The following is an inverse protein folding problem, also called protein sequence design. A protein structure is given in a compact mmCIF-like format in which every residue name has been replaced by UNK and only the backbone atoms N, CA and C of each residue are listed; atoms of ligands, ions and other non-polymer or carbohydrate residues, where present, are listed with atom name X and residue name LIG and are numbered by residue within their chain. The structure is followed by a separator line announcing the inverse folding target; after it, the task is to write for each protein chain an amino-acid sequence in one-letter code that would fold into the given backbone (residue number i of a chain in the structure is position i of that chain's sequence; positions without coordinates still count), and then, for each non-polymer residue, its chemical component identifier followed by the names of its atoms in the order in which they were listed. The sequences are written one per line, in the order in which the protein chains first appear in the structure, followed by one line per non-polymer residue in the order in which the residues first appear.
data_IF_789544824017
#
_entry.id   IF_789544824017
#
_cell.length_a   1.000
_cell.length_b   1.000
_cell.length_c   1.000
_cell.angle_alpha   90.00
_cell.angle_beta   90.00
_cell.angle_gamma   90.00
#
_symmetry.space_group_name_H-M   'P 1'
#
loop_
_entity.id
_entity.type
_entity.pdbx_description
1 polymer ?
2 polymer ?
3 branched ?
4 non-polymer ?
5 non-polymer ?
6 non-polymer ?
7 water ?
#
# COMPACT_ATOMS: atom_id res chain seq x y z
N UNK A 1 8.09 18.40 40.43
CA UNK A 1 7.21 18.93 39.40
C UNK A 1 7.59 18.38 38.03
N UNK A 2 8.65 17.59 37.97
CA UNK A 2 9.07 17.02 36.71
C UNK A 2 8.03 16.01 36.23
N UNK A 3 7.56 16.11 34.98
CA UNK A 3 6.57 15.15 34.49
C UNK A 3 7.15 13.75 34.40
N UNK A 4 6.32 12.77 34.71
CA UNK A 4 6.76 11.39 34.68
C UNK A 4 6.91 10.90 33.23
N UNK A 5 7.77 9.91 33.00
CA UNK A 5 7.83 9.31 31.66
C UNK A 5 6.55 8.56 31.35
N UNK A 6 6.12 8.64 30.06
CA UNK A 6 4.96 7.93 29.55
C UNK A 6 5.37 6.61 28.92
N UNK A 7 4.48 5.62 28.92
CA UNK A 7 4.76 4.38 28.19
C UNK A 7 4.84 4.64 26.70
N UNK A 8 5.66 3.83 26.02
CA UNK A 8 5.79 3.96 24.58
C UNK A 8 4.71 3.11 23.90
N UNK A 9 4.02 3.70 22.92
CA UNK A 9 2.95 3.02 22.21
C UNK A 9 3.54 2.28 21.00
N UNK A 10 3.07 1.06 20.78
CA UNK A 10 3.50 0.24 19.66
C UNK A 10 2.31 0.09 18.71
N UNK A 11 2.42 0.68 17.53
CA UNK A 11 1.36 0.62 16.54
C UNK A 11 1.71 -0.38 15.44
N UNK A 12 0.72 -1.16 15.03
CA UNK A 12 0.90 -2.14 13.97
C UNK A 12 -0.37 -2.24 13.15
N UNK A 13 -0.22 -2.20 11.82
CA UNK A 13 -1.33 -2.44 10.91
C UNK A 13 -1.35 -3.92 10.56
N UNK A 14 -2.50 -4.55 10.76
CA UNK A 14 -2.65 -5.99 10.52
C UNK A 14 -3.50 -6.21 9.28
N UNK A 15 -2.85 -6.53 8.17
CA UNK A 15 -3.52 -6.93 6.93
C UNK A 15 -4.44 -5.82 6.42
N UNK A 16 -3.99 -4.57 6.59
CA UNK A 16 -4.72 -3.34 6.28
C UNK A 16 -6.21 -3.44 6.61
N UNK A 17 -6.56 -4.20 7.64
CA UNK A 17 -7.93 -4.33 8.11
C UNK A 17 -8.20 -3.47 9.35
N UNK A 18 -7.25 -3.41 10.27
CA UNK A 18 -7.33 -2.54 11.43
C UNK A 18 -5.92 -2.27 11.92
N UNK A 19 -5.82 -1.38 12.90
CA UNK A 19 -4.54 -1.00 13.49
C UNK A 19 -4.64 -1.10 15.00
N UNK A 20 -3.64 -1.75 15.61
CA UNK A 20 -3.56 -1.86 17.06
C UNK A 20 -2.37 -1.05 17.55
N UNK A 21 -2.66 0.04 18.27
CA UNK A 21 -1.66 0.80 19.00
C UNK A 21 -1.83 0.46 20.47
N UNK A 22 -0.83 -0.19 21.06
CA UNK A 22 -0.92 -0.67 22.43
C UNK A 22 0.20 -0.07 23.28
N UNK A 23 -0.06 0.05 24.57
CA UNK A 23 0.91 0.52 25.55
C UNK A 23 0.69 -0.23 26.86
N UNK A 24 1.65 -0.08 27.77
CA UNK A 24 1.59 -0.71 29.09
C UNK A 24 1.65 0.38 30.16
N UNK A 25 0.50 0.78 30.68
CA UNK A 25 0.40 1.84 31.67
C UNK A 25 0.46 1.32 33.10
N UNK A 26 1.02 0.14 33.32
CA UNK A 26 1.15 -0.40 34.67
C UNK A 26 2.28 0.24 35.46
N UNK A 27 2.99 1.21 34.88
CA UNK A 27 4.08 1.88 35.58
C UNK A 27 3.60 3.01 36.50
N UNK A 28 2.34 3.39 36.42
CA UNK A 28 1.85 4.54 37.16
C UNK A 28 1.74 4.22 38.64
N UNK A 29 2.20 5.10 39.53
CA UNK A 29 1.90 4.91 40.96
C UNK A 29 0.41 5.03 41.25
N UNK A 30 -0.25 5.99 40.59
CA UNK A 30 -1.70 6.10 40.62
C UNK A 30 -2.25 5.71 39.27
N UNK A 31 -3.06 4.65 39.18
CA UNK A 31 -3.55 4.20 37.87
C UNK A 31 -4.39 5.28 37.19
N UNK A 32 -4.23 5.37 35.87
CA UNK A 32 -4.89 6.43 35.11
C UNK A 32 -5.27 5.93 33.73
N UNK A 33 -6.47 6.29 33.29
CA UNK A 33 -6.87 6.09 31.91
C UNK A 33 -6.13 7.08 31.02
N UNK A 34 -4.98 6.67 30.48
CA UNK A 34 -4.30 7.50 29.49
C UNK A 34 -5.13 7.59 28.22
N UNK A 35 -5.09 8.75 27.58
CA UNK A 35 -5.89 9.00 26.39
C UNK A 35 -5.00 9.06 25.16
N UNK A 36 -5.56 8.62 24.03
CA UNK A 36 -4.84 8.62 22.76
C UNK A 36 -5.51 9.56 21.77
N UNK A 37 -4.69 10.30 21.04
CA UNK A 37 -5.12 11.19 19.96
C UNK A 37 -4.15 11.01 18.79
N UNK A 38 -4.62 11.37 17.60
CA UNK A 38 -3.80 11.15 16.41
C UNK A 38 -4.25 12.07 15.29
N UNK A 39 -3.33 12.31 14.36
CA UNK A 39 -3.60 13.06 13.14
C UNK A 39 -2.53 12.68 12.13
N UNK A 40 -2.57 13.31 10.96
CA UNK A 40 -1.65 12.98 9.88
C UNK A 40 -0.97 14.24 9.36
N UNK A 41 0.30 14.10 8.99
CA UNK A 41 1.06 15.18 8.39
C UNK A 41 0.81 15.21 6.88
N UNK A 42 1.25 16.30 6.25
CA UNK A 42 1.01 16.53 4.82
C UNK A 42 -0.47 16.41 4.49
N UNK A 43 -1.31 16.89 5.41
CA UNK A 43 -2.76 16.83 5.28
C UNK A 43 -3.34 18.18 5.65
N UNK A 44 -4.16 18.74 4.75
CA UNK A 44 -4.70 20.07 4.98
C UNK A 44 -5.71 20.12 6.12
N UNK A 45 -6.27 18.97 6.52
CA UNK A 45 -7.21 18.91 7.62
C UNK A 45 -6.43 18.97 8.93
N UNK A 46 -6.37 20.15 9.54
CA UNK A 46 -5.70 20.32 10.82
C UNK A 46 -6.70 20.06 11.95
N UNK A 47 -7.01 18.77 12.13
CA UNK A 47 -7.94 18.32 13.14
C UNK A 47 -7.34 17.13 13.88
N UNK A 48 -7.57 17.08 15.20
CA UNK A 48 -7.08 16.01 16.04
C UNK A 48 -8.21 15.01 16.26
N UNK A 49 -7.91 13.73 16.07
CA UNK A 49 -8.89 12.67 16.21
C UNK A 49 -8.68 11.95 17.53
N UNK A 50 -9.75 11.78 18.30
CA UNK A 50 -9.69 11.00 19.52
C UNK A 50 -9.91 9.53 19.21
N UNK A 51 -9.35 8.67 20.06
CA UNK A 51 -9.51 7.24 19.88
C UNK A 51 -10.98 6.84 19.97
N UNK A 52 -11.40 5.95 19.06
CA UNK A 52 -12.78 5.50 18.98
C UNK A 52 -13.01 4.15 19.64
N UNK A 53 -11.96 3.35 19.83
CA UNK A 53 -12.08 2.02 20.44
C UNK A 53 -10.87 1.83 21.35
N UNK A 54 -11.01 2.23 22.60
CA UNK A 54 -9.93 2.03 23.57
C UNK A 54 -9.86 0.57 23.99
N UNK A 55 -8.64 0.09 24.23
CA UNK A 55 -8.41 -1.26 24.73
C UNK A 55 -8.05 -1.18 26.21
N UNK A 56 -8.71 -1.99 27.02
CA UNK A 56 -8.55 -1.94 28.47
C UNK A 56 -7.82 -3.18 28.98
N UNK A 57 -7.01 -2.98 30.02
CA UNK A 57 -6.35 -4.08 30.72
C UNK A 57 -6.47 -3.79 32.22
N UNK A 58 -7.41 -4.46 32.87
CA UNK A 58 -7.72 -4.26 34.28
C UNK A 58 -8.20 -2.83 34.55
N UNK A 59 -9.32 -2.49 33.92
CA UNK A 59 -10.08 -1.27 34.13
C UNK A 59 -9.32 0.01 33.76
N UNK A 60 -8.16 -0.11 33.10
CA UNK A 60 -7.41 1.06 32.64
C UNK A 60 -7.08 0.87 31.17
N UNK A 61 -7.03 1.99 30.45
CA UNK A 61 -6.75 1.93 29.01
C UNK A 61 -5.35 1.39 28.76
N UNK A 62 -5.26 0.45 27.82
CA UNK A 62 -3.99 -0.20 27.47
C UNK A 62 -3.75 -0.20 25.97
N UNK A 63 -4.47 0.62 25.23
CA UNK A 63 -4.29 0.67 23.80
C UNK A 63 -5.52 1.21 23.09
N UNK A 64 -5.42 1.26 21.77
CA UNK A 64 -6.48 1.78 20.94
C UNK A 64 -6.50 1.00 19.62
N UNK A 65 -7.68 0.89 19.03
CA UNK A 65 -7.84 0.19 17.75
C UNK A 65 -8.44 1.16 16.73
N UNK A 66 -7.79 1.29 15.59
CA UNK A 66 -8.26 2.15 14.51
C UNK A 66 -8.82 1.29 13.38
N UNK A 67 -10.03 1.63 12.95
CA UNK A 67 -10.64 0.92 11.83
C UNK A 67 -9.95 1.29 10.53
N UNK A 68 -10.20 0.49 9.49
CA UNK A 68 -9.53 0.68 8.21
C UNK A 68 -9.80 2.07 7.65
N UNK A 69 -11.00 2.61 7.85
CA UNK A 69 -11.33 3.93 7.31
C UNK A 69 -10.54 5.04 8.00
N UNK A 70 -9.89 4.77 9.13
CA UNK A 70 -9.09 5.75 9.86
C UNK A 70 -7.60 5.68 9.54
N UNK A 71 -7.17 4.68 8.76
CA UNK A 71 -5.75 4.46 8.47
C UNK A 71 -5.40 5.15 7.16
N UNK A 72 -4.41 6.03 7.20
CA UNK A 72 -3.89 6.69 6.00
C UNK A 72 -2.45 6.22 5.78
N UNK A 73 -2.30 5.09 5.09
CA UNK A 73 -0.97 4.64 4.70
C UNK A 73 -0.30 5.68 3.82
N UNK A 74 1.03 5.74 3.92
CA UNK A 74 1.91 6.62 3.15
C UNK A 74 1.79 8.08 3.57
N UNK A 75 0.94 8.40 4.53
CA UNK A 75 0.92 9.70 5.18
C UNK A 75 1.45 9.52 6.60
N UNK A 76 2.28 10.46 7.04
CA UNK A 76 2.95 10.35 8.33
C UNK A 76 1.94 10.34 9.47
N UNK A 77 1.96 9.26 10.26
CA UNK A 77 1.03 9.07 11.36
C UNK A 77 1.63 9.65 12.64
N UNK A 78 0.95 10.64 13.21
CA UNK A 78 1.35 11.26 14.46
C UNK A 78 0.39 10.80 15.54
N UNK A 79 0.92 10.14 16.57
CA UNK A 79 0.12 9.60 17.67
C UNK A 79 0.58 10.25 18.96
N UNK A 80 -0.37 10.69 19.79
CA UNK A 80 -0.08 11.48 20.98
C UNK A 80 -0.71 10.82 22.19
N UNK A 81 0.13 10.23 23.04
CA UNK A 81 -0.32 9.67 24.30
C UNK A 81 -0.23 10.75 25.38
N UNK A 82 -1.33 10.97 26.09
CA UNK A 82 -1.44 12.10 26.99
C UNK A 82 -2.06 11.67 28.32
N UNK A 83 -1.64 12.35 29.39
CA UNK A 83 -2.20 12.13 30.71
C UNK A 83 -3.40 13.06 30.89
N UNK A 84 -4.61 12.54 31.10
CA UNK A 84 -5.77 13.44 31.25
C UNK A 84 -5.71 14.30 32.49
N UNK A 85 -5.20 13.76 33.61
CA UNK A 85 -5.16 14.54 34.84
C UNK A 85 -4.10 15.62 34.79
N UNK A 86 -3.13 15.51 33.89
CA UNK A 86 -2.08 16.53 33.73
C UNK A 86 -1.70 16.59 32.25
N UNK A 87 -2.25 17.56 31.51
CA UNK A 87 -1.98 17.64 30.07
C UNK A 87 -0.53 17.95 29.74
N UNK A 88 0.28 18.40 30.71
CA UNK A 88 1.69 18.66 30.43
C UNK A 88 2.47 17.37 30.23
N UNK A 89 1.93 16.23 30.65
CA UNK A 89 2.58 14.93 30.44
C UNK A 89 2.01 14.30 29.18
N UNK A 90 2.61 14.66 28.03
CA UNK A 90 2.20 14.13 26.74
C UNK A 90 3.43 13.76 25.93
N UNK A 91 3.26 12.77 25.05
CA UNK A 91 4.34 12.30 24.18
C UNK A 91 3.77 12.01 22.80
N UNK A 92 4.45 12.52 21.76
CA UNK A 92 4.02 12.35 20.39
C UNK A 92 5.05 11.52 19.63
N UNK A 93 4.56 10.60 18.81
CA UNK A 93 5.42 9.79 17.94
C UNK A 93 4.96 9.96 16.50
N UNK A 94 5.93 10.06 15.60
CA UNK A 94 5.65 10.16 14.16
C UNK A 94 6.05 8.82 13.53
N UNK A 95 5.07 8.13 12.96
CA UNK A 95 5.28 6.80 12.41
C UNK A 95 4.94 6.77 10.93
N UNK A 96 5.66 5.92 10.19
CA UNK A 96 5.34 5.63 8.79
C UNK A 96 4.67 4.27 8.74
N UNK A 97 3.37 4.25 8.48
CA UNK A 97 2.57 3.03 8.57
C UNK A 97 2.90 2.02 7.49
N UNK A 98 3.48 2.44 6.36
CA UNK A 98 3.80 1.47 5.32
C UNK A 98 4.91 0.51 5.74
N UNK A 99 5.64 0.83 6.81
CA UNK A 99 6.68 -0.04 7.33
C UNK A 99 6.22 -0.82 8.55
N UNK A 100 4.94 -0.73 8.92
CA UNK A 100 4.41 -1.40 10.10
C UNK A 100 3.19 -2.26 9.75
N UNK A 101 3.09 -2.67 8.49
CA UNK A 101 2.00 -3.55 8.05
C UNK A 101 2.41 -4.99 8.32
N UNK A 102 1.51 -5.74 8.94
CA UNK A 102 1.74 -7.15 9.22
C UNK A 102 0.63 -7.94 8.54
N UNK A 103 0.91 -8.68 7.47
CA UNK A 103 -0.13 -9.49 6.85
C UNK A 103 -0.42 -10.74 7.68
N UNK A 104 -1.54 -11.37 7.36
CA UNK A 104 -1.83 -12.64 8.01
C UNK A 104 -0.92 -13.73 7.45
N UNK A 105 -0.88 -14.85 8.14
CA UNK A 105 -0.07 -15.97 7.69
C UNK A 105 -0.64 -16.53 6.38
N UNK A 106 0.22 -17.01 5.48
CA UNK A 106 -0.28 -17.65 4.26
C UNK A 106 -1.23 -18.79 4.58
N UNK A 107 -2.19 -19.00 3.68
CA UNK A 107 -3.22 -20.00 3.85
C UNK A 107 -3.32 -20.85 2.58
N UNK A 108 -4.10 -21.92 2.67
CA UNK A 108 -4.39 -22.79 1.53
C UNK A 108 -3.10 -23.36 0.93
N UNK A 109 -2.31 -24.01 1.79
CA UNK A 109 -1.09 -24.65 1.33
C UNK A 109 -1.46 -25.92 0.57
N UNK A 110 -1.09 -25.98 -0.72
CA UNK A 110 -1.34 -27.16 -1.54
C UNK A 110 -0.02 -27.59 -2.17
N UNK A 111 0.15 -28.91 -2.31
CA UNK A 111 1.30 -29.50 -2.98
C UNK A 111 0.84 -30.20 -4.25
N UNK A 112 1.63 -30.05 -5.31
CA UNK A 112 1.30 -30.61 -6.62
C UNK A 112 2.54 -31.27 -7.19
N UNK A 113 2.48 -32.60 -7.36
CA UNK A 113 3.60 -33.35 -7.91
C UNK A 113 3.52 -33.33 -9.43
N UNK A 114 4.46 -32.64 -10.06
CA UNK A 114 4.47 -32.57 -11.53
C UNK A 114 5.14 -33.81 -12.12
N UNK A 115 6.30 -34.19 -11.59
CA UNK A 115 7.00 -35.38 -12.01
C UNK A 115 7.56 -36.06 -10.76
N UNK A 116 8.22 -37.20 -10.96
CA UNK A 116 8.83 -37.90 -9.83
C UNK A 116 10.00 -37.12 -9.23
N UNK A 117 10.51 -36.10 -9.93
CA UNK A 117 11.58 -35.27 -9.40
C UNK A 117 11.19 -33.79 -9.39
N UNK A 118 9.90 -33.49 -9.32
CA UNK A 118 9.44 -32.10 -9.35
C UNK A 118 8.09 -32.01 -8.65
N UNK A 119 8.04 -31.28 -7.53
CA UNK A 119 6.77 -30.95 -6.90
C UNK A 119 6.78 -29.48 -6.48
N UNK A 120 5.62 -28.86 -6.54
CA UNK A 120 5.46 -27.43 -6.30
C UNK A 120 4.53 -27.18 -5.12
N UNK A 121 4.81 -26.09 -4.41
CA UNK A 121 3.99 -25.64 -3.29
C UNK A 121 3.28 -24.35 -3.67
N UNK A 122 2.02 -24.22 -3.24
CA UNK A 122 1.19 -23.08 -3.58
C UNK A 122 0.49 -22.57 -2.32
N UNK A 123 0.25 -21.26 -2.28
CA UNK A 123 -0.40 -20.65 -1.13
C UNK A 123 -1.05 -19.34 -1.57
N UNK A 124 -1.96 -18.83 -0.72
CA UNK A 124 -2.58 -17.52 -0.91
C UNK A 124 -2.62 -16.82 0.44
N UNK A 125 -2.61 -15.47 0.43
CA UNK A 125 -2.31 -14.71 1.63
C UNK A 125 -3.35 -13.64 1.99
N UNK A 126 -4.52 -13.65 1.37
CA UNK A 126 -5.60 -12.72 1.74
C UNK A 126 -5.12 -11.27 1.68
N UNK A 127 -4.34 -10.95 0.66
CA UNK A 127 -3.66 -9.67 0.57
C UNK A 127 -3.27 -9.47 -0.89
N UNK A 128 -3.07 -8.21 -1.28
CA UNK A 128 -2.59 -7.94 -2.63
C UNK A 128 -1.26 -8.66 -2.83
N UNK A 129 -1.23 -9.60 -3.78
CA UNK A 129 -0.08 -10.47 -3.95
C UNK A 129 1.17 -9.73 -4.40
N UNK A 130 1.02 -8.62 -5.12
CA UNK A 130 2.19 -7.90 -5.60
C UNK A 130 2.85 -7.06 -4.51
N UNK A 131 2.27 -7.00 -3.31
CA UNK A 131 2.83 -6.24 -2.21
C UNK A 131 3.54 -7.11 -1.19
N UNK A 132 3.64 -8.43 -1.44
CA UNK A 132 4.21 -9.35 -0.46
C UNK A 132 5.40 -10.09 -1.04
N UNK A 133 6.39 -10.32 -0.19
CA UNK A 133 7.44 -11.29 -0.44
C UNK A 133 7.29 -12.42 0.57
N UNK A 134 7.81 -13.59 0.22
CA UNK A 134 7.54 -14.79 1.00
C UNK A 134 8.82 -15.56 1.27
N UNK A 135 8.81 -16.28 2.39
CA UNK A 135 9.91 -17.13 2.78
C UNK A 135 9.36 -18.53 3.02
N UNK A 136 9.96 -19.52 2.36
CA UNK A 136 9.51 -20.91 2.44
C UNK A 136 10.57 -21.69 3.21
N UNK A 137 10.19 -22.22 4.36
CA UNK A 137 11.03 -23.14 5.11
C UNK A 137 10.54 -24.56 4.89
N UNK A 138 11.47 -25.51 4.79
CA UNK A 138 11.11 -26.91 4.64
C UNK A 138 12.20 -27.77 5.25
N UNK A 139 11.78 -28.92 5.80
CA UNK A 139 12.70 -29.88 6.38
C UNK A 139 12.09 -31.26 6.29
N UNK A 140 12.96 -32.27 6.23
CA UNK A 140 12.51 -33.65 6.33
C UNK A 140 12.63 -34.13 7.78
N UNK A 141 12.09 -35.31 8.04
CA UNK A 141 12.21 -35.90 9.37
C UNK A 141 13.63 -36.36 9.69
N UNK A 142 14.57 -36.18 8.76
CA UNK A 142 15.98 -36.51 8.98
C UNK A 142 16.87 -35.29 8.84
N UNK A 143 16.31 -34.08 8.96
CA UNK A 143 17.07 -32.84 8.88
C UNK A 143 17.16 -32.22 10.27
N UNK A 144 18.36 -31.80 10.65
CA UNK A 144 18.56 -31.21 11.97
C UNK A 144 17.93 -29.82 12.06
N UNK A 145 18.05 -29.03 11.00
CA UNK A 145 17.53 -27.67 10.96
C UNK A 145 16.58 -27.50 9.77
N UNK A 146 16.10 -26.27 9.57
CA UNK A 146 15.22 -25.96 8.47
C UNK A 146 16.03 -25.64 7.21
N UNK A 147 15.31 -25.34 6.13
CA UNK A 147 15.91 -24.89 4.89
C UNK A 147 14.99 -23.82 4.30
N UNK A 148 15.47 -22.59 4.20
CA UNK A 148 14.63 -21.49 3.76
C UNK A 148 14.97 -21.08 2.34
N UNK A 149 13.96 -20.55 1.63
CA UNK A 149 14.11 -20.04 0.28
C UNK A 149 13.17 -18.86 0.09
N UNK A 150 13.66 -17.78 -0.50
CA UNK A 150 12.89 -16.57 -0.69
C UNK A 150 12.13 -16.62 -2.02
N UNK A 151 10.84 -16.34 -1.98
CA UNK A 151 9.98 -16.40 -3.15
C UNK A 151 9.30 -15.05 -3.32
N UNK A 152 9.27 -14.57 -4.56
CA UNK A 152 8.79 -13.22 -4.83
C UNK A 152 7.28 -13.19 -5.02
N UNK A 153 6.79 -12.22 -5.80
CA UNK A 153 5.34 -12.05 -5.94
C UNK A 153 4.69 -13.27 -6.56
N UNK A 154 5.41 -13.97 -7.43
CA UNK A 154 5.01 -15.28 -7.89
C UNK A 154 4.98 -16.22 -6.68
N UNK A 155 3.81 -16.76 -6.37
CA UNK A 155 3.64 -17.59 -5.18
C UNK A 155 3.79 -19.06 -5.55
N UNK A 156 5.02 -19.39 -5.95
CA UNK A 156 5.34 -20.73 -6.44
C UNK A 156 6.77 -21.08 -6.05
N UNK A 157 6.92 -22.20 -5.34
CA UNK A 157 8.22 -22.73 -4.94
C UNK A 157 8.33 -24.15 -5.47
N UNK A 158 9.42 -24.44 -6.16
CA UNK A 158 9.68 -25.78 -6.69
C UNK A 158 10.74 -26.43 -5.83
N UNK A 159 10.42 -27.59 -5.28
CA UNK A 159 11.33 -28.29 -4.37
C UNK A 159 12.55 -28.79 -5.11
N UNK A 160 13.77 -28.38 -4.73
CA UNK A 160 14.98 -28.87 -5.40
C UNK A 160 15.33 -30.28 -4.94
N UNK A 161 15.50 -31.18 -5.91
CA UNK A 161 15.89 -32.56 -5.63
C UNK A 161 14.90 -33.27 -4.72
N UNK A 162 13.84 -33.83 -5.29
CA UNK A 162 12.81 -34.51 -4.51
C UNK A 162 13.23 -35.95 -4.25
N UNK A 163 13.08 -36.40 -3.01
CA UNK A 163 13.35 -37.77 -2.62
C UNK A 163 12.03 -38.37 -2.10
N UNK A 164 11.49 -39.33 -2.84
CA UNK A 164 10.19 -39.89 -2.49
C UNK A 164 10.19 -40.68 -1.19
N UNK A 165 11.34 -41.24 -0.82
CA UNK A 165 11.43 -42.03 0.40
C UNK A 165 11.54 -41.19 1.65
N UNK A 166 11.60 -39.87 1.53
CA UNK A 166 11.68 -38.97 2.67
C UNK A 166 10.39 -38.18 2.81
N UNK A 167 9.98 -37.94 4.06
CA UNK A 167 8.77 -37.18 4.35
C UNK A 167 9.15 -35.72 4.57
N UNK A 168 8.52 -34.82 3.82
CA UNK A 168 8.83 -33.40 3.87
C UNK A 168 7.78 -32.63 4.67
N UNK A 169 8.19 -31.46 5.15
CA UNK A 169 7.32 -30.54 5.88
C UNK A 169 7.58 -29.14 5.36
N UNK A 170 6.52 -28.38 5.13
CA UNK A 170 6.62 -27.04 4.54
C UNK A 170 5.86 -26.02 5.37
N UNK A 171 6.44 -24.82 5.45
CA UNK A 171 5.82 -23.66 6.09
C UNK A 171 6.25 -22.41 5.34
N UNK A 172 5.34 -21.43 5.26
CA UNK A 172 5.57 -20.19 4.51
C UNK A 172 5.08 -19.03 5.35
N UNK A 173 5.78 -17.90 5.26
CA UNK A 173 5.33 -16.65 5.85
C UNK A 173 5.65 -15.51 4.89
N UNK A 174 4.97 -14.37 5.10
CA UNK A 174 5.03 -13.25 4.17
C UNK A 174 5.44 -11.97 4.89
N UNK A 175 5.79 -10.96 4.10
CA UNK A 175 6.18 -9.67 4.65
C UNK A 175 5.87 -8.56 3.64
N UNK A 176 5.42 -7.42 4.17
CA UNK A 176 5.02 -6.26 3.36
C UNK A 176 6.27 -5.49 2.94
N UNK A 177 7.04 -6.09 2.02
CA UNK A 177 8.31 -5.51 1.58
C UNK A 177 8.72 -6.14 0.26
N UNK A 178 9.35 -5.40 -0.67
CA UNK A 178 9.70 -3.97 -0.67
C UNK A 178 8.94 -3.07 -1.64
N UNK A 179 7.96 -3.60 -2.38
CA UNK A 179 7.38 -2.83 -3.47
C UNK A 179 6.41 -1.77 -2.96
N UNK A 180 5.57 -2.13 -1.99
CA UNK A 180 4.54 -1.24 -1.45
C UNK A 180 4.88 -0.71 -0.07
N UNK A 181 6.01 -1.11 0.50
CA UNK A 181 6.38 -0.65 1.81
C UNK A 181 7.77 -1.14 2.15
N UNK A 182 8.16 -0.92 3.40
CA UNK A 182 9.47 -1.33 3.89
C UNK A 182 9.32 -1.93 5.28
N UNK A 183 8.42 -2.90 5.42
CA UNK A 183 8.23 -3.54 6.71
C UNK A 183 9.40 -4.47 7.00
N UNK A 184 9.67 -4.66 8.29
CA UNK A 184 10.76 -5.53 8.72
C UNK A 184 10.28 -6.79 9.42
N UNK A 185 9.13 -6.76 10.08
CA UNK A 185 8.60 -7.92 10.77
C UNK A 185 7.81 -8.79 9.80
N UNK A 186 8.10 -10.08 9.82
CA UNK A 186 7.36 -11.03 9.01
C UNK A 186 6.00 -11.32 9.63
N UNK A 187 5.15 -11.99 8.86
CA UNK A 187 3.90 -12.52 9.36
C UNK A 187 4.17 -13.76 10.20
N UNK A 188 3.13 -14.25 10.87
CA UNK A 188 3.27 -15.51 11.57
C UNK A 188 3.46 -16.64 10.56
N UNK A 189 3.90 -17.80 11.07
CA UNK A 189 4.10 -18.95 10.21
C UNK A 189 2.77 -19.61 9.86
N UNK A 190 2.67 -20.11 8.64
CA UNK A 190 1.51 -20.86 8.21
C UNK A 190 1.49 -22.23 8.89
N UNK A 191 0.33 -22.87 8.86
CA UNK A 191 0.24 -24.23 9.34
C UNK A 191 1.11 -25.14 8.47
N UNK A 192 1.76 -26.16 9.05
CA UNK A 192 2.67 -26.99 8.27
C UNK A 192 1.92 -27.97 7.37
N UNK A 193 2.42 -28.12 6.15
CA UNK A 193 1.92 -29.13 5.22
C UNK A 193 2.99 -30.20 5.09
N UNK A 194 2.57 -31.43 4.77
CA UNK A 194 3.48 -32.56 4.70
C UNK A 194 3.32 -33.30 3.38
N UNK A 195 4.36 -34.06 3.03
CA UNK A 195 4.36 -34.83 1.80
C UNK A 195 5.29 -36.02 1.94
N UNK A 196 4.83 -37.18 1.48
CA UNK A 196 5.65 -38.37 1.46
C UNK A 196 5.49 -39.21 2.71
N UNK A 197 6.33 -40.24 2.79
CA UNK A 197 6.32 -41.15 3.92
C UNK A 197 7.72 -41.70 4.19
N UNK B 1 -18.20 8.32 -4.48
CA UNK B 1 -18.50 8.29 -5.91
C UNK B 1 -18.09 9.58 -6.61
N UNK B 2 -17.17 9.45 -7.57
CA UNK B 2 -16.70 10.59 -8.35
C UNK B 2 -17.00 10.31 -9.82
N UNK B 3 -17.17 11.38 -10.60
CA UNK B 3 -17.45 11.29 -12.02
C UNK B 3 -16.36 12.05 -12.77
N UNK B 4 -15.59 11.34 -13.58
CA UNK B 4 -14.46 11.90 -14.31
C UNK B 4 -14.78 11.97 -15.81
N UNK B 5 -14.20 12.97 -16.47
CA UNK B 5 -14.41 13.17 -17.91
C UNK B 5 -13.16 13.83 -18.49
N UNK B 6 -12.41 13.08 -19.28
CA UNK B 6 -11.19 13.59 -19.89
C UNK B 6 -11.50 14.53 -21.05
N UNK B 7 -10.48 15.25 -21.49
CA UNK B 7 -10.57 16.15 -22.63
C UNK B 7 -9.16 16.57 -23.04
N UNK B 8 -9.07 17.25 -24.18
CA UNK B 8 -7.82 17.80 -24.64
C UNK B 8 -6.95 16.90 -25.48
N UNK B 9 -7.47 15.75 -25.91
CA UNK B 9 -6.69 14.86 -26.76
C UNK B 9 -6.67 15.30 -28.20
N UNK B 10 -5.93 14.56 -29.00
CA UNK B 10 -5.89 14.82 -30.43
C UNK B 10 -4.74 14.08 -31.08
N UNK B 11 -4.47 14.47 -32.32
CA UNK B 11 -3.41 13.89 -33.13
C UNK B 11 -2.35 14.95 -33.41
N UNK B 12 -1.11 14.66 -33.05
CA UNK B 12 -0.02 15.63 -33.07
C UNK B 12 1.19 15.01 -33.73
N UNK B 13 1.95 15.83 -34.45
CA UNK B 13 3.23 15.40 -35.01
C UNK B 13 4.20 15.02 -33.90
N UNK B 14 5.15 14.15 -34.24
CA UNK B 14 6.15 13.73 -33.26
C UNK B 14 6.96 14.93 -32.79
N UNK B 15 7.27 14.95 -31.50
CA UNK B 15 7.96 16.07 -30.89
C UNK B 15 7.05 17.17 -30.40
N UNK B 16 5.80 17.19 -30.82
CA UNK B 16 4.85 18.18 -30.36
C UNK B 16 4.45 17.96 -28.92
N UNK B 17 3.51 18.77 -28.47
CA UNK B 17 3.07 18.75 -27.08
C UNK B 17 1.55 18.71 -27.00
N UNK B 18 1.06 18.36 -25.82
CA UNK B 18 -0.36 18.25 -25.56
C UNK B 18 -0.61 18.43 -24.07
N UNK B 19 -1.86 18.73 -23.72
CA UNK B 19 -2.27 18.91 -22.34
C UNK B 19 -3.67 18.34 -22.17
N UNK B 20 -3.78 17.25 -21.42
CA UNK B 20 -5.07 16.65 -21.12
C UNK B 20 -5.68 17.30 -19.88
N UNK B 21 -7.01 17.27 -19.83
CA UNK B 21 -7.78 17.79 -18.69
C UNK B 21 -8.83 16.76 -18.31
N UNK B 22 -9.05 16.61 -17.01
CA UNK B 22 -10.02 15.64 -16.49
C UNK B 22 -10.74 16.29 -15.31
N UNK B 23 -11.98 16.70 -15.53
CA UNK B 23 -12.77 17.40 -14.53
C UNK B 23 -13.49 16.39 -13.64
N UNK B 24 -13.27 16.52 -12.33
CA UNK B 24 -13.93 15.67 -11.36
C UNK B 24 -15.21 16.32 -10.86
N UNK B 25 -16.23 15.50 -10.63
CA UNK B 25 -17.52 15.99 -10.16
C UNK B 25 -18.15 14.92 -9.28
N UNK B 26 -18.83 15.35 -8.22
CA UNK B 26 -19.41 14.44 -7.26
C UNK B 26 -18.83 14.61 -5.88
N UNK B 27 -18.41 13.51 -5.25
CA UNK B 27 -17.79 13.57 -3.93
C UNK B 27 -16.28 13.79 -4.07
N UNK B 28 -15.94 14.96 -4.59
CA UNK B 28 -14.54 15.33 -4.83
C UNK B 28 -13.79 15.68 -3.55
N UNK B 29 -14.44 15.59 -2.38
CA UNK B 29 -13.78 15.86 -1.12
C UNK B 29 -13.04 14.65 -0.58
N UNK B 30 -13.31 13.45 -1.09
CA UNK B 30 -12.79 12.23 -0.51
C UNK B 30 -11.95 11.40 -1.48
N UNK B 31 -11.62 11.93 -2.66
CA UNK B 31 -10.75 11.22 -3.60
C UNK B 31 -9.30 11.64 -3.31
N UNK B 32 -8.61 10.83 -2.51
CA UNK B 32 -7.27 11.16 -2.03
C UNK B 32 -6.18 10.91 -3.06
N UNK B 33 -6.42 10.06 -4.05
CA UNK B 33 -5.41 9.73 -5.06
C UNK B 33 -6.02 9.83 -6.45
N UNK B 34 -5.26 10.41 -7.37
CA UNK B 34 -5.65 10.51 -8.77
C UNK B 34 -4.47 10.17 -9.66
N UNK B 35 -4.75 9.69 -10.86
CA UNK B 35 -3.69 9.30 -11.76
C UNK B 35 -4.14 9.30 -13.21
N UNK B 36 -3.16 9.06 -14.09
CA UNK B 36 -3.42 8.91 -15.52
C UNK B 36 -2.97 7.54 -15.98
N UNK B 37 -3.80 6.91 -16.81
CA UNK B 37 -3.48 5.64 -17.44
C UNK B 37 -3.60 5.80 -18.94
N UNK B 38 -2.91 4.93 -19.69
CA UNK B 38 -3.02 4.92 -21.13
C UNK B 38 -3.08 3.49 -21.63
N UNK B 39 -3.74 3.30 -22.78
CA UNK B 39 -3.89 1.99 -23.39
C UNK B 39 -3.51 2.08 -24.86
N UNK B 40 -2.35 1.52 -25.21
CA UNK B 40 -1.92 1.49 -26.59
C UNK B 40 -2.84 0.58 -27.40
N UNK B 41 -2.89 0.76 -28.72
CA UNK B 41 -3.74 -0.10 -29.56
C UNK B 41 -3.37 -1.57 -29.41
N UNK B 42 -4.36 -2.37 -29.03
CA UNK B 42 -4.17 -3.81 -28.87
C UNK B 42 -3.36 -4.23 -27.68
N UNK B 43 -3.00 -3.31 -26.79
CA UNK B 43 -2.17 -3.65 -25.65
C UNK B 43 -2.91 -3.34 -24.35
N UNK B 44 -2.41 -3.93 -23.26
CA UNK B 44 -3.02 -3.72 -21.96
C UNK B 44 -2.86 -2.27 -21.52
N UNK B 45 -3.71 -1.88 -20.57
CA UNK B 45 -3.65 -0.54 -20.01
C UNK B 45 -2.55 -0.47 -18.95
N UNK B 46 -1.83 0.65 -18.92
CA UNK B 46 -0.71 0.83 -18.01
C UNK B 46 -0.82 2.18 -17.32
N UNK B 47 -0.26 2.26 -16.12
CA UNK B 47 -0.24 3.51 -15.38
C UNK B 47 0.84 4.45 -15.90
N UNK B 48 0.48 5.73 -16.01
CA UNK B 48 1.39 6.76 -16.50
C UNK B 48 1.91 7.59 -15.33
N UNK B 49 0.99 8.20 -14.58
CA UNK B 49 1.37 9.09 -13.49
C UNK B 49 0.35 8.97 -12.37
N UNK B 50 0.77 9.39 -11.17
CA UNK B 50 -0.12 9.39 -10.01
C UNK B 50 0.25 10.57 -9.13
N UNK B 51 -0.72 11.00 -8.32
CA UNK B 51 -0.55 12.19 -7.48
C UNK B 51 -1.42 12.06 -6.25
N UNK B 52 -0.91 12.54 -5.12
CA UNK B 52 -1.66 12.63 -3.88
C UNK B 52 -2.22 14.05 -3.76
N UNK B 53 -3.54 14.15 -3.62
CA UNK B 53 -4.19 15.46 -3.80
C UNK B 53 -3.96 16.39 -2.63
N UNK B 54 -3.86 15.86 -1.42
CA UNK B 54 -3.84 16.67 -0.21
C UNK B 54 -2.43 16.93 0.32
N UNK B 55 -1.40 16.54 -0.43
CA UNK B 55 -0.04 16.85 -0.06
C UNK B 55 0.32 18.29 -0.35
N UNK B 56 1.56 18.65 -0.03
CA UNK B 56 2.08 19.99 -0.27
C UNK B 56 3.11 19.98 -1.41
N UNK B 57 2.84 19.16 -2.43
CA UNK B 57 3.70 19.06 -3.63
C UNK B 57 5.13 18.69 -3.25
N UNK B 58 5.28 17.84 -2.24
CA UNK B 58 6.58 17.40 -1.75
C UNK B 58 6.67 15.89 -2.01
N UNK B 59 7.19 15.53 -3.18
CA UNK B 59 7.27 14.12 -3.55
C UNK B 59 5.92 13.46 -3.68
N UNK B 60 4.88 14.22 -4.01
CA UNK B 60 3.52 13.71 -4.09
C UNK B 60 3.17 13.17 -5.47
N UNK B 61 4.12 13.14 -6.41
CA UNK B 61 3.88 12.63 -7.76
C UNK B 61 4.80 11.45 -8.05
N UNK B 62 4.30 10.53 -8.87
CA UNK B 62 5.05 9.37 -9.32
C UNK B 62 4.75 9.13 -10.80
N UNK B 63 5.79 8.89 -11.59
CA UNK B 63 5.67 8.73 -13.03
C UNK B 63 6.23 7.39 -13.46
N UNK B 64 5.75 6.92 -14.62
CA UNK B 64 6.33 5.76 -15.26
C UNK B 64 7.71 6.08 -15.81
N UNK B 65 8.57 5.06 -15.90
CA UNK B 65 9.89 5.28 -16.46
C UNK B 65 9.83 5.65 -17.94
N UNK B 66 8.71 5.36 -18.62
CA UNK B 66 8.60 5.67 -20.04
C UNK B 66 8.25 7.12 -20.30
N UNK B 67 7.80 7.86 -19.29
CA UNK B 67 7.34 9.23 -19.49
C UNK B 67 8.04 10.16 -18.52
N UNK B 68 9.01 9.64 -17.78
CA UNK B 68 9.68 10.43 -16.76
C UNK B 68 10.47 11.57 -17.40
N UNK B 69 10.28 12.79 -16.88
CA UNK B 69 10.91 13.96 -17.44
C UNK B 69 10.25 14.53 -18.68
N UNK B 70 9.29 13.81 -19.27
CA UNK B 70 8.52 14.28 -20.41
C UNK B 70 7.10 14.66 -20.05
N UNK B 71 6.44 13.88 -19.19
CA UNK B 71 5.08 14.17 -18.73
C UNK B 71 5.12 14.70 -17.31
N UNK B 72 4.24 15.66 -17.01
CA UNK B 72 4.05 16.16 -15.66
C UNK B 72 2.57 16.19 -15.34
N UNK B 73 2.20 15.66 -14.18
CA UNK B 73 0.82 15.64 -13.71
C UNK B 73 0.65 16.74 -12.67
N UNK B 74 -0.41 17.52 -12.79
CA UNK B 74 -0.74 18.58 -11.84
C UNK B 74 -2.22 18.47 -11.48
N UNK B 75 -2.65 19.32 -10.54
CA UNK B 75 -4.03 19.28 -10.07
C UNK B 75 -4.45 20.67 -9.60
N UNK B 76 -5.57 21.15 -10.12
CA UNK B 76 -6.15 22.43 -9.70
C UNK B 76 -7.28 22.09 -8.72
N UNK B 77 -6.96 22.16 -7.43
CA UNK B 77 -7.95 21.81 -6.40
C UNK B 77 -9.15 22.75 -6.43
N UNK B 78 -8.95 23.99 -6.85
CA UNK B 78 -10.04 24.96 -6.85
C UNK B 78 -11.10 24.58 -7.86
N UNK B 79 -10.69 24.22 -9.07
CA UNK B 79 -11.61 23.87 -10.15
C UNK B 79 -11.87 22.37 -10.24
N UNK B 80 -11.24 21.57 -9.38
CA UNK B 80 -11.39 20.11 -9.38
C UNK B 80 -11.07 19.53 -10.76
N UNK B 81 -9.89 19.87 -11.26
CA UNK B 81 -9.48 19.47 -12.60
C UNK B 81 -8.06 18.93 -12.56
N UNK B 82 -7.88 17.72 -13.05
CA UNK B 82 -6.56 17.10 -13.17
C UNK B 82 -5.98 17.40 -14.55
N UNK B 83 -4.67 17.57 -14.59
CA UNK B 83 -3.98 17.91 -15.84
C UNK B 83 -2.81 16.95 -16.05
N UNK B 84 -2.41 16.81 -17.32
CA UNK B 84 -1.25 15.98 -17.66
C UNK B 84 -0.55 16.65 -18.85
N UNK B 85 0.48 17.43 -18.55
CA UNK B 85 1.25 18.07 -19.61
C UNK B 85 2.14 17.04 -20.28
N UNK B 86 2.08 16.98 -21.61
CA UNK B 86 2.80 16.00 -22.41
C UNK B 86 3.68 16.73 -23.39
N UNK B 87 5.00 16.53 -23.28
CA UNK B 87 5.95 17.16 -24.17
C UNK B 87 6.89 16.11 -24.75
N UNK B 88 7.51 16.46 -25.87
CA UNK B 88 8.41 15.55 -26.59
C UNK B 88 7.71 14.21 -26.83
N UNK B 89 6.53 14.28 -27.43
CA UNK B 89 5.74 13.08 -27.68
C UNK B 89 6.38 12.26 -28.78
N UNK B 90 6.50 10.96 -28.54
CA UNK B 90 6.99 10.01 -29.53
C UNK B 90 5.85 9.08 -29.95
N UNK B 91 5.98 8.40 -31.10
CA UNK B 91 4.88 7.53 -31.55
C UNK B 91 4.44 6.48 -30.55
N UNK B 92 5.33 6.06 -29.63
CA UNK B 92 4.93 5.10 -28.61
C UNK B 92 3.92 5.67 -27.63
N UNK B 93 3.70 6.98 -27.62
CA UNK B 93 2.71 7.58 -26.73
C UNK B 93 1.30 7.53 -27.29
N UNK B 94 1.13 7.06 -28.53
CA UNK B 94 -0.20 6.92 -29.10
C UNK B 94 -1.00 5.92 -28.28
N UNK B 95 -2.02 6.41 -27.58
CA UNK B 95 -2.83 5.54 -26.74
C UNK B 95 -4.12 6.27 -26.38
N UNK B 96 -5.02 5.55 -25.74
CA UNK B 96 -6.23 6.11 -25.17
C UNK B 96 -5.97 6.42 -23.70
N UNK B 97 -6.01 7.70 -23.33
CA UNK B 97 -5.61 8.12 -21.99
C UNK B 97 -6.83 8.26 -21.08
N UNK B 98 -6.75 7.64 -19.90
CA UNK B 98 -7.80 7.67 -18.90
C UNK B 98 -7.29 8.31 -17.62
N UNK B 99 -8.13 9.09 -16.95
CA UNK B 99 -7.87 9.54 -15.60
C UNK B 99 -8.64 8.67 -14.61
N UNK B 100 -8.10 8.56 -13.40
CA UNK B 100 -8.70 7.70 -12.39
C UNK B 100 -8.54 8.36 -11.03
N UNK B 101 -9.48 8.08 -10.14
CA UNK B 101 -9.49 8.64 -8.80
C UNK B 101 -9.81 7.54 -7.80
N UNK B 102 -9.24 7.66 -6.60
CA UNK B 102 -9.43 6.66 -5.57
C UNK B 102 -9.70 7.34 -4.24
N UNK B 103 -10.49 6.67 -3.40
CA UNK B 103 -10.86 7.21 -2.09
C UNK B 103 -10.40 6.32 -0.94
N UNK B 104 -9.60 5.29 -1.21
CA UNK B 104 -9.20 4.32 -0.20
C UNK B 104 -7.85 4.73 0.36
N UNK B 105 -7.86 5.44 1.49
CA UNK B 105 -6.61 5.91 2.10
C UNK B 105 -5.81 4.77 2.71
N UNK B 106 -6.42 3.61 2.93
CA UNK B 106 -5.76 2.49 3.58
C UNK B 106 -5.13 1.52 2.60
N UNK B 107 -5.33 1.73 1.32
CA UNK B 107 -4.95 0.73 0.33
C UNK B 107 -3.44 0.75 0.12
N UNK B 108 -2.79 -0.40 0.10
CA UNK B 108 -1.38 -0.45 -0.33
C UNK B 108 -1.25 0.00 -1.77
N UNK B 109 -0.12 0.63 -2.07
CA UNK B 109 0.14 1.17 -3.39
C UNK B 109 1.60 0.97 -3.74
N UNK B 110 1.87 0.75 -5.02
CA UNK B 110 3.23 0.57 -5.48
C UNK B 110 3.98 1.90 -5.33
N UNK B 111 5.18 1.84 -4.77
CA UNK B 111 5.98 3.03 -4.54
C UNK B 111 7.12 3.17 -5.55
N UNK B 112 7.02 2.48 -6.69
CA UNK B 112 8.08 2.55 -7.71
C UNK B 112 7.42 2.39 -9.08
N UNK B 113 7.32 3.50 -9.80
CA UNK B 113 6.76 3.48 -11.14
C UNK B 113 5.36 4.03 -11.21
N UNK B 114 4.72 3.80 -12.35
CA UNK B 114 3.37 4.25 -12.58
C UNK B 114 2.37 3.54 -11.70
N UNK B 115 1.17 4.09 -11.57
CA UNK B 115 0.17 3.48 -10.71
C UNK B 115 -0.37 2.19 -11.30
N UNK B 116 -0.72 1.25 -10.41
CA UNK B 116 -1.38 0.04 -10.83
C UNK B 116 -2.86 0.30 -11.05
N UNK B 117 -3.48 -0.57 -11.84
CA UNK B 117 -4.88 -0.40 -12.17
C UNK B 117 -5.79 -0.65 -10.98
N UNK B 118 -5.38 -1.52 -10.06
CA UNK B 118 -6.24 -1.91 -8.94
C UNK B 118 -6.32 -0.85 -7.86
N UNK B 119 -5.55 0.24 -7.98
CA UNK B 119 -5.44 1.25 -6.94
C UNK B 119 -6.41 2.41 -7.14
N UNK B 120 -7.42 2.25 -8.00
CA UNK B 120 -8.34 3.33 -8.28
C UNK B 120 -9.73 2.77 -8.51
N UNK B 121 -10.73 3.44 -7.93
CA UNK B 121 -12.12 2.99 -8.00
C UNK B 121 -12.89 3.64 -9.14
N UNK B 122 -12.64 4.92 -9.41
CA UNK B 122 -13.43 5.69 -10.34
C UNK B 122 -12.59 6.06 -11.57
N UNK B 123 -13.20 5.91 -12.74
CA UNK B 123 -12.50 6.11 -14.00
C UNK B 123 -13.31 7.02 -14.91
N UNK B 124 -12.61 7.66 -15.85
CA UNK B 124 -13.24 8.45 -16.88
C UNK B 124 -13.39 7.65 -18.17
N UNK B 125 -14.03 8.29 -19.15
CA UNK B 125 -14.33 7.59 -20.40
C UNK B 125 -13.12 7.48 -21.32
N UNK B 126 -12.19 8.40 -21.23
CA UNK B 126 -10.97 8.35 -22.00
C UNK B 126 -10.90 9.45 -23.05
N UNK B 127 -9.66 9.73 -23.48
CA UNK B 127 -9.40 10.67 -24.57
C UNK B 127 -8.26 10.10 -25.41
N UNK B 128 -8.40 10.24 -26.73
CA UNK B 128 -7.49 9.60 -27.67
C UNK B 128 -6.33 10.53 -28.00
N UNK B 129 -5.11 9.99 -27.95
CA UNK B 129 -3.89 10.70 -28.31
C UNK B 129 -3.18 9.89 -29.38
N UNK B 130 -2.89 10.55 -30.50
CA UNK B 130 -2.27 9.90 -31.65
C UNK B 130 -1.03 10.69 -32.04
N UNK B 131 0.13 10.06 -31.95
CA UNK B 131 1.40 10.70 -32.28
C UNK B 131 1.97 10.01 -33.52
N UNK B 132 2.23 10.79 -34.55
CA UNK B 132 2.80 10.29 -35.79
C UNK B 132 4.07 11.06 -36.12
N UNK B 133 4.98 10.40 -36.85
CA UNK B 133 6.23 11.05 -37.22
C UNK B 133 5.99 12.20 -38.18
N UNK B 134 5.04 12.06 -39.10
CA UNK B 134 4.68 13.12 -40.01
C UNK B 134 3.58 14.01 -39.44
N UNK B 135 3.24 15.04 -40.22
CA UNK B 135 2.21 15.99 -39.80
C UNK B 135 0.82 15.43 -40.11
N UNK B 136 0.00 15.15 -39.08
CA UNK B 136 -1.35 14.60 -39.28
C UNK B 136 -2.36 15.67 -39.69
#
# INVERSE_FOLDING_TARGET
ADPLPLPEVQCFVFNVEYMNCTWNSSSEPQPTNLTLHYWYKNSDNDKVQKCSHYLFSEEITSGCQLQKKEIHLYQTFVVQLQDPREPRRQATQMLKLQNLVIPWAPENLTLHKLSESQLELNWNNRFLNHCLEHLVQYRTDWDHSWTEQSVDYRHKFSLPSVDGQKRYTFRVRSRFNPLCGSAQHWSEWSHPIHWGSNTSKENHHHHHH
QVQLQESGGGSVQAGGSLRLSCAASGYTYRDYYMGWFRQAPGREREGVASIYTRGSREGSTRYSSSVEGRFTITLDTAKNTLYLQMNSLKPEDTAMYYCAADDRTWLPRVQLGGPRENEYNYWGQGTQVTVSSGAPGSGLNDIFEAQKIEWHEHHHHHH
#
